data_IF_601677681386
#
_entry.id   IF_601677681386
#
_cell.length_a   1.000
_cell.length_b   1.000
_cell.length_c   1.000
_cell.angle_alpha   90.00
_cell.angle_beta   90.00
_cell.angle_gamma   90.00
#
_symmetry.space_group_name_H-M   'P 1'
#
loop_
_entity.id
_entity.type
_entity.pdbx_description
1 polymer ?
#
# COMPACT_ATOMS: atom_id res chain seq x y z
N UNK A 1 -6.93 2.36 5.95
CA UNK A 1 -5.93 1.05 5.82
C UNK A 1 -4.92 1.49 6.30
N UNK A 2 -4.04 0.77 7.27
CA UNK A 2 -2.61 1.19 7.95
C UNK A 2 -1.79 0.19 6.48
N UNK A 3 -0.41 0.89 6.54
CA UNK A 3 0.37 0.44 5.39
C UNK A 3 0.61 -0.78 5.55
N UNK A 4 0.59 -1.56 7.00
CA UNK A 4 0.45 -2.99 7.40
C UNK A 4 -0.10 -3.76 6.51
N UNK A 5 -1.45 -3.49 6.96
CA UNK A 5 -2.95 -4.18 6.17
C UNK A 5 -2.38 -4.13 4.77
N UNK A 6 -2.48 -3.01 4.18
CA UNK A 6 -1.40 -3.22 2.49
C UNK A 6 -1.24 -4.15 2.17
N UNK A 7 0.18 -4.23 2.96
CA UNK A 7 1.27 -5.00 2.38
C UNK A 7 1.02 -6.13 3.07
N UNK A 8 0.37 -6.71 3.73
CA UNK A 8 -0.23 -8.28 4.07
C UNK A 8 -1.17 -8.71 3.18
N UNK A 9 -2.38 -7.37 3.15
CA UNK A 9 -3.05 -8.20 1.57
C UNK A 9 -2.65 -8.64 0.27
N UNK A 10 -1.34 -7.61 0.20
CA UNK A 10 -0.64 -7.82 -0.97
C UNK A 10 0.22 -8.95 -1.12
N UNK A 11 0.66 -9.45 -0.36
CA UNK A 11 1.23 -10.68 0.36
C UNK A 11 0.19 -11.70 -0.40
N UNK A 12 -1.21 -11.82 0.59
CA UNK A 12 -2.07 -12.63 0.07
C UNK A 12 -2.58 -13.12 -1.12
N UNK A 13 -2.49 -11.95 -1.98
CA UNK A 13 -2.85 -11.90 -3.47
C UNK A 13 -1.71 -12.22 -4.08
N UNK A 14 -0.39 -12.27 -3.89
CA UNK A 14 0.67 -12.87 -4.35
C UNK A 14 1.21 -14.36 -4.36
N UNK A 15 0.61 -15.03 -2.84
CA UNK A 15 0.43 -16.38 -3.01
C UNK A 15 -0.44 -16.94 -3.56
N UNK A 16 -1.90 -16.34 -3.68
CA UNK A 16 -2.71 -16.62 -4.31
C UNK A 16 -2.47 -16.72 -5.78
N UNK A 17 -1.86 -16.03 -6.50
CA UNK A 17 -1.29 -15.92 -8.18
C UNK A 17 -0.15 -16.78 -8.27
N UNK A 18 0.53 -17.33 -7.13
CA UNK A 18 1.13 -18.66 -7.22
C UNK A 18 0.75 -19.82 -6.79
N UNK A 19 -0.58 -19.50 -6.27
CA UNK A 19 -0.66 -21.44 -6.61
C UNK A 19 -1.43 -21.45 -7.83
N UNK A 20 -1.00 -22.82 -8.76
CA UNK A 20 -1.40 -23.21 -9.92
C UNK A 20 -2.77 -23.76 -10.46
N UNK A 21 -3.37 -23.44 -9.28
CA UNK A 21 -5.16 -23.40 -9.95
C UNK A 21 -5.99 -22.55 -10.11
N UNK A 22 -5.39 -21.69 -10.02
CA UNK A 22 -6.10 -20.48 -10.72
C UNK A 22 -6.62 -20.43 -12.09
N UNK A 23 -8.16 -20.23 -12.22
CA UNK A 23 -8.51 -19.95 -14.01
C UNK A 23 -7.75 -18.51 -14.13
N UNK A 24 -7.97 -18.10 -15.71
CA UNK A 24 -7.70 -16.82 -15.98
C UNK A 24 -8.73 -15.78 -15.35
N UNK A 25 -9.74 -15.73 -15.20
CA UNK A 25 -10.46 -14.65 -14.89
C UNK A 25 -10.38 -14.79 -13.00
N UNK A 26 -10.01 -15.97 -12.62
CA UNK A 26 -10.05 -15.71 -10.83
C UNK A 26 -8.00 -14.66 -11.10
N UNK A 27 -7.58 -15.01 -11.83
CA UNK A 27 -5.75 -14.31 -11.70
C UNK A 27 -6.19 -12.92 -12.28
N UNK A 28 -6.94 -12.79 -13.58
CA UNK A 28 -7.08 -11.42 -13.63
C UNK A 28 -7.93 -10.40 -12.42
N UNK A 29 -8.75 -11.29 -11.51
CA UNK A 29 -9.51 -10.34 -10.91
C UNK A 29 -8.38 -10.17 -9.49
N UNK A 30 -7.72 -11.25 -9.45
CA UNK A 30 -6.43 -11.23 -8.00
C UNK A 30 -5.63 -10.33 -8.72
N UNK A 31 -4.77 -10.20 -9.68
CA UNK A 31 -4.37 -8.83 -10.24
C UNK A 31 -5.02 -7.56 -10.06
N UNK A 32 -6.00 -7.48 -10.53
CA UNK A 32 -6.83 -6.06 -10.71
C UNK A 32 -6.78 -5.65 -9.26
N UNK A 33 -6.93 -6.56 -8.17
CA UNK A 33 -7.24 -6.48 -6.61
C UNK A 33 -5.66 -6.31 -6.25
N UNK A 34 -4.71 -6.82 -6.35
CA UNK A 34 -3.25 -6.14 -6.04
C UNK A 34 -3.00 -4.74 -6.28
N UNK A 35 -3.00 -4.57 -8.14
CA UNK A 35 -2.89 -3.41 -8.60
C UNK A 35 -3.53 -2.46 -7.66
N UNK A 36 -5.16 -2.14 -7.17
CA UNK A 36 -5.43 -1.57 -6.60
C UNK A 36 -4.54 -1.33 -4.79
N UNK A 37 -4.56 -2.06 -3.97
CA UNK A 37 -4.04 -2.09 -3.11
C UNK A 37 -2.61 -1.56 -3.20
N UNK A 38 -1.24 -1.79 -4.45
CA UNK A 38 -0.52 -1.06 -4.55
C UNK A 38 -0.89 0.61 -4.75
N UNK A 39 -2.14 1.39 -5.74
CA UNK A 39 -2.29 2.43 -5.19
C UNK A 39 -2.61 2.89 -4.22
N UNK A 40 -3.48 2.20 -3.20
CA UNK A 40 -3.79 2.52 -2.17
C UNK A 40 -2.36 2.72 -0.94
N UNK A 41 -1.58 1.85 -1.11
CA UNK A 41 -0.34 1.76 -0.34
C UNK A 41 0.54 3.01 -0.48
N UNK A 42 0.99 3.07 -2.29
CA UNK A 42 1.71 4.32 -2.04
C UNK A 42 0.62 5.52 -1.68
N UNK A 43 -0.58 5.62 -1.35
CA UNK A 43 -1.27 6.80 -0.57
C UNK A 43 -1.14 7.19 0.70
N UNK A 44 -0.64 5.81 1.08
CA UNK A 44 -0.40 5.72 2.56
C UNK A 44 0.73 6.24 3.00
N UNK A 45 1.97 5.88 1.74
CA UNK A 45 3.03 6.63 1.95
C UNK A 45 2.91 8.01 2.16
N UNK A 46 2.62 8.33 1.40
CA UNK A 46 2.55 9.89 0.98
C UNK A 46 1.92 10.59 2.11
N UNK A 47 1.04 9.67 2.50
CA UNK A 47 0.32 10.66 3.66
C UNK A 47 0.96 10.52 4.61
N UNK A 48 2.11 9.80 4.95
CA UNK A 48 2.80 9.50 6.17
C UNK A 48 3.86 10.61 6.19
N UNK A 49 4.25 10.70 4.63
CA UNK A 49 5.79 12.01 4.26
C UNK A 49 5.53 13.06 4.83
N UNK A 50 4.22 13.39 4.07
CA UNK A 50 3.47 14.67 4.27
C UNK A 50 3.36 15.17 5.67
N UNK A 51 2.74 14.61 7.08
CA UNK A 51 2.79 14.50 7.92
C UNK A 51 3.93 14.66 8.95
N UNK A 52 5.32 13.92 8.17
CA UNK A 52 6.35 14.09 8.26
C UNK A 52 6.88 15.38 7.84
N UNK A 53 7.11 15.45 6.90
CA UNK A 53 7.35 17.08 6.34
C UNK A 53 6.90 18.78 7.47
N UNK A 54 5.25 18.35 7.85
CA UNK A 54 5.13 19.00 8.51
C UNK A 54 5.43 19.00 10.07
N UNK A 55 5.38 18.32 10.43
CA UNK A 55 6.13 18.48 12.04
C UNK A 55 7.33 18.67 11.92
N UNK A 56 8.53 18.51 10.70
CA UNK A 56 9.56 18.84 10.79
C UNK A 56 9.47 20.56 10.53
N UNK A 57 8.88 20.73 9.79
CA UNK A 57 8.65 22.58 9.58
C UNK A 57 8.06 23.24 11.16
N UNK A 58 7.50 22.16 11.63
CA UNK A 58 7.12 23.23 12.78
C UNK A 58 8.33 22.94 13.84
N UNK A 59 8.66 21.87 13.70
CA UNK A 59 9.95 21.65 14.56
C UNK A 59 11.05 23.28 14.72
N UNK A 60 11.03 23.37 12.76
CA UNK A 60 12.04 24.37 12.24
C UNK A 60 11.74 25.99 12.93
N UNK A 61 10.34 26.19 13.21
CA UNK A 61 10.09 27.67 13.00
C UNK A 61 9.50 27.87 14.67
N UNK A 62 9.68 26.32 15.48
CA UNK A 62 10.14 26.55 17.05
C UNK A 62 11.18 26.97 17.45
N UNK A 63 12.23 27.04 16.47
CA UNK A 63 13.52 26.67 17.38
C UNK A 63 13.93 28.12 16.77
N UNK A 64 13.35 28.83 15.53
CA UNK A 64 13.62 30.26 15.06
C UNK A 64 13.30 31.42 15.92
#
# INVERSE_FOLDING_TARGET
MELEEIMEKLEETVMTMEHEKLSLEEAYATFSRGMKLVVEGNKAIDQVEKKVQILMEQEAEEEA
#
